data_IF_460711455468
#
_entry.id   IF_460711455468
#
_cell.length_a   1.000
_cell.length_b   1.000
_cell.length_c   1.000
_cell.angle_alpha   90.00
_cell.angle_beta   90.00
_cell.angle_gamma   90.00
#
_symmetry.space_group_name_H-M   'P 1'
#
loop_
_entity.id
_entity.type
_entity.pdbx_description
1 polymer ?
#
# COMPACT_ATOMS: atom_id res chain seq x y z
N UNK A 1 -25.75 -17.37 -20.25
CA UNK A 1 -25.10 -18.94 -20.88
C UNK A 1 -24.43 -19.73 -19.56
N UNK A 2 -25.36 -20.72 -19.06
CA UNK A 2 -25.34 -21.91 -18.34
C UNK A 2 -24.93 -22.74 -18.88
N UNK A 3 -23.82 -23.86 -18.33
CA UNK A 3 -23.83 -25.31 -18.45
C UNK A 3 -24.44 -26.09 -17.12
N UNK A 4 -23.81 -27.06 -17.71
CA UNK A 4 -24.21 -28.24 -16.31
C UNK A 4 -23.28 -28.04 -15.31
N UNK A 5 -21.96 -28.14 -15.96
CA UNK A 5 -20.95 -27.60 -14.83
C UNK A 5 -21.11 -26.46 -14.07
N UNK A 6 -21.64 -25.44 -14.32
CA UNK A 6 -21.38 -24.42 -13.62
C UNK A 6 -23.13 -24.31 -12.69
N UNK A 7 -23.81 -25.72 -12.44
CA UNK A 7 -24.39 -25.97 -11.25
C UNK A 7 -23.66 -26.40 -10.39
N UNK A 8 -22.49 -27.18 -10.44
CA UNK A 8 -21.76 -27.85 -9.25
C UNK A 8 -20.59 -26.79 -8.98
N UNK A 9 -20.28 -25.93 -10.22
CA UNK A 9 -19.36 -24.92 -9.27
C UNK A 9 -19.41 -23.36 -9.36
N UNK A 10 -19.47 -23.00 -8.02
CA UNK A 10 -19.34 -21.51 -8.36
C UNK A 10 -18.10 -20.85 -8.62
N UNK A 11 -17.26 -19.67 -9.75
CA UNK A 11 -16.63 -18.79 -9.59
C UNK A 11 -16.70 -17.99 -8.66
N UNK A 12 -15.76 -17.79 -7.70
CA UNK A 12 -15.53 -16.66 -7.06
C UNK A 12 -13.89 -16.09 -6.80
N UNK A 13 -14.35 -14.67 -7.72
CA UNK A 13 -12.87 -14.03 -7.98
C UNK A 13 -12.80 -13.11 -7.38
N UNK A 14 -11.16 -12.64 -6.50
CA UNK A 14 -10.74 -12.55 -6.03
C UNK A 14 -9.84 -11.38 -7.19
N UNK A 15 -9.43 -9.87 -6.67
CA UNK A 15 -8.54 -8.97 -7.35
C UNK A 15 -7.46 -8.38 -5.93
N UNK A 16 -6.69 -8.37 -5.95
CA UNK A 16 -5.82 -7.42 -5.29
C UNK A 16 -4.78 -6.83 -6.26
N UNK A 17 -5.05 -5.24 -6.21
CA UNK A 17 -3.71 -4.46 -6.37
C UNK A 17 -2.93 -4.31 -5.66
N UNK A 18 -1.56 -4.24 -5.44
CA UNK A 18 -0.66 -3.57 -4.88
C UNK A 18 -0.28 -2.03 -5.94
N UNK A 19 -0.41 -0.94 -5.04
CA UNK A 19 0.15 0.35 -5.80
C UNK A 19 1.24 0.97 -4.86
N UNK A 20 2.56 1.47 -5.34
CA UNK A 20 3.34 2.06 -4.36
C UNK A 20 2.91 3.90 -4.70
N UNK A 21 2.88 4.57 -4.06
CA UNK A 21 2.58 6.23 -4.24
C UNK A 21 4.18 6.79 -4.57
N UNK A 22 4.02 8.13 -5.33
CA UNK A 22 5.31 8.38 -6.03
C UNK A 22 5.70 9.58 -4.67
N UNK A 23 5.88 9.56 -3.49
CA UNK A 23 6.11 10.30 -2.39
C UNK A 23 7.30 10.30 -2.30
N UNK A 24 7.33 11.38 -1.35
CA UNK A 24 9.15 11.13 -1.12
C UNK A 24 9.71 10.56 0.23
N UNK A 25 8.68 10.60 1.18
CA UNK A 25 8.69 9.57 2.19
C UNK A 25 7.73 8.31 2.45
N UNK A 26 7.81 7.82 3.13
CA UNK A 26 7.45 6.25 3.53
C UNK A 26 6.42 6.88 3.99
N UNK A 27 4.92 5.73 4.40
CA UNK A 27 3.68 6.50 4.87
C UNK A 27 3.58 6.98 6.21
N UNK A 28 4.04 5.90 6.74
CA UNK A 28 4.21 6.13 8.16
C UNK A 28 5.44 6.72 9.31
N UNK A 29 6.39 7.38 8.34
CA UNK A 29 7.54 7.61 8.85
C UNK A 29 8.46 8.67 8.19
N UNK A 30 9.47 9.11 8.24
CA UNK A 30 10.44 10.28 7.28
C UNK A 30 11.38 9.54 6.02
N UNK A 31 11.23 8.23 6.38
CA UNK A 31 12.17 7.59 5.98
C UNK A 31 12.11 7.81 4.29
N UNK A 32 12.79 7.58 3.52
CA UNK A 32 13.18 7.84 1.73
C UNK A 32 12.21 6.41 1.44
N UNK A 33 11.13 6.81 0.50
CA UNK A 33 10.45 5.78 0.11
C UNK A 33 10.63 5.41 -1.44
N UNK A 34 11.94 5.87 -1.93
CA UNK A 34 12.86 5.98 -2.84
C UNK A 34 13.43 4.92 -2.90
N UNK A 35 13.44 3.37 -2.45
CA UNK A 35 14.16 2.29 -2.53
C UNK A 35 15.16 1.82 -3.71
N UNK A 36 14.69 1.87 -5.17
CA UNK A 36 15.75 1.60 -6.35
C UNK A 36 16.79 2.02 -5.77
N UNK A 37 17.85 0.92 -6.35
CA UNK A 37 19.02 1.21 -6.46
C UNK A 37 19.64 1.29 -4.64
N UNK A 38 19.29 1.52 -4.03
CA UNK A 38 19.38 1.73 -2.48
C UNK A 38 20.21 0.30 -1.70
N UNK A 39 21.03 0.14 -0.93
CA UNK A 39 21.40 -1.08 -0.55
C UNK A 39 20.27 -1.29 0.41
N UNK A 40 20.35 -2.94 0.92
CA UNK A 40 19.94 -3.37 1.56
C UNK A 40 19.79 -3.05 3.21
N UNK A 41 18.58 -2.71 3.71
CA UNK A 41 18.38 -2.30 5.04
C UNK A 41 19.00 -0.52 5.56
N UNK A 42 19.02 0.15 4.27
CA UNK A 42 19.76 1.26 4.38
C UNK A 42 18.45 2.76 4.50
N UNK A 43 17.28 2.09 3.96
CA UNK A 43 16.43 3.28 4.39
C UNK A 43 15.20 2.79 5.57
N UNK A 44 15.35 2.80 6.80
CA UNK A 44 15.44 2.29 7.86
C UNK A 44 15.34 3.30 8.57
N UNK A 45 14.59 3.41 9.61
CA UNK A 45 14.62 4.13 11.46
C UNK A 45 13.69 3.42 12.09
N UNK A 46 13.87 3.62 13.39
CA UNK A 46 12.98 3.03 14.71
C UNK A 46 11.52 3.22 14.29
N UNK A 47 11.02 4.01 13.75
CA UNK A 47 9.69 3.70 13.53
C UNK A 47 9.18 2.94 12.34
N UNK A 48 10.02 2.77 11.95
CA UNK A 48 9.16 1.69 10.17
C UNK A 48 10.19 0.80 10.88
N UNK A 49 11.04 -0.06 11.39
CA UNK A 49 11.18 -1.11 12.44
C UNK A 49 10.58 -1.43 13.25
N UNK A 50 9.49 -0.61 13.49
CA UNK A 50 8.58 -0.90 14.43
C UNK A 50 9.18 -1.31 16.48
N UNK A 51 10.55 -0.71 16.33
CA UNK A 51 10.91 -0.82 18.05
C UNK A 51 10.15 -0.57 18.97
N UNK A 52 10.47 -1.11 20.31
CA UNK A 52 9.27 -0.53 21.26
C UNK A 52 9.16 1.12 21.54
N UNK A 53 8.52 1.68 21.69
CA UNK A 53 7.91 3.15 22.74
C UNK A 53 8.11 3.86 21.17
N UNK A 54 8.07 3.66 19.95
CA UNK A 54 7.94 4.38 18.92
C UNK A 54 6.51 4.52 18.46
N UNK A 55 6.41 6.04 17.74
CA UNK A 55 4.94 5.71 17.19
C UNK A 55 4.45 6.42 16.05
N UNK A 56 4.16 5.74 14.74
CA UNK A 56 4.29 6.34 13.66
C UNK A 56 3.77 7.41 13.23
N UNK A 57 4.19 8.69 12.26
CA UNK A 57 3.91 9.61 11.95
C UNK A 57 3.52 9.33 10.20
N UNK A 58 2.19 10.18 9.58
CA UNK A 58 1.45 10.03 8.74
C UNK A 58 2.20 11.14 7.87
N UNK A 59 2.39 10.28 6.66
CA UNK A 59 2.86 10.98 5.37
C UNK A 59 1.33 12.03 5.20
N UNK A 60 1.52 13.32 5.22
CA UNK A 60 0.13 14.21 5.13
C UNK A 60 0.06 13.79 3.00
N UNK A 61 0.97 13.78 2.30
CA UNK A 61 1.08 13.77 0.76
C UNK A 61 0.21 12.38 0.81
N UNK A 62 0.70 11.40 1.24
CA UNK A 62 0.11 9.86 0.71
C UNK A 62 -1.32 10.09 1.26
N UNK A 63 -1.76 10.36 2.47
CA UNK A 63 -3.04 10.37 2.37
C UNK A 63 -3.75 11.30 1.50
N UNK A 64 -3.03 12.24 1.22
CA UNK A 64 -3.82 13.31 -0.41
C UNK A 64 -3.78 12.40 -0.79
N UNK A 65 -2.70 11.59 -1.58
CA UNK A 65 -3.08 10.90 -2.93
C UNK A 65 -3.78 9.52 -2.95
N UNK A 66 -4.29 8.86 -0.98
CA UNK A 66 -5.15 7.76 -1.33
C UNK A 66 -6.60 8.70 -1.30
N UNK A 67 -7.30 9.96 -0.59
CA UNK A 67 -8.20 10.51 -0.99
C UNK A 67 -8.19 10.81 -2.51
N UNK A 68 -7.67 11.04 -2.87
CA UNK A 68 -7.49 11.53 -4.41
C UNK A 68 -8.15 9.87 -5.24
N UNK A 69 -7.08 9.54 -5.00
CA UNK A 69 -7.51 7.55 -5.49
C UNK A 69 -8.94 7.58 -5.21
N UNK A 70 -9.70 7.66 -3.80
CA UNK A 70 -10.46 7.00 -3.32
C UNK A 70 -12.22 7.61 -4.17
N UNK A 71 -11.33 8.95 -4.31
CA UNK A 71 -13.02 10.13 -4.93
C UNK A 71 -13.01 9.91 -6.55
N UNK A 72 -11.58 9.00 -7.68
CA UNK A 72 -11.06 9.12 -8.52
C UNK A 72 -12.65 7.64 -8.73
N UNK A 73 -12.46 6.66 -7.92
CA UNK A 73 -13.14 5.60 -8.04
C UNK A 73 -14.16 5.37 -7.33
N UNK A 74 -14.78 6.76 -6.81
CA UNK A 74 -16.00 6.46 -6.29
C UNK A 74 -16.45 5.66 -4.75
N UNK A 75 -15.47 5.86 -4.57
CA UNK A 75 -15.51 5.10 -3.04
C UNK A 75 -16.00 6.06 -1.78
#
# INVERSE_FOLDING_TARGET
MTTSVETKYESVIGLEVHAQLLTRSKMFCSCRADYQGADPNTTVCPVCLGMPGVLPVINQRAVEFVIMTGLALNC
#
